data_IF_168943267517
#
_entry.id   IF_168943267517
#
_cell.length_a   1.000
_cell.length_b   1.000
_cell.length_c   1.000
_cell.angle_alpha   90.00
_cell.angle_beta   90.00
_cell.angle_gamma   90.00
#
_symmetry.space_group_name_H-M   'P 1'
#
loop_
_entity.id
_entity.type
_entity.pdbx_description
1 polymer ?
#
# COMPACT_ATOMS: atom_id res chain seq x y z
N UNK A 1 46.78 -68.81 7.39
CA UNK A 1 46.65 -68.31 8.45
C UNK A 1 45.10 -68.06 8.19
N UNK A 2 43.77 -68.41 8.47
CA UNK A 2 42.76 -68.58 9.07
C UNK A 2 42.24 -67.63 10.36
N UNK A 3 41.58 -66.93 10.54
CA UNK A 3 39.59 -67.36 10.81
C UNK A 3 38.74 -66.34 10.37
N UNK A 4 37.67 -66.94 9.34
CA UNK A 4 36.36 -66.57 9.38
C UNK A 4 35.72 -66.23 10.82
N UNK A 5 34.88 -65.66 11.18
CA UNK A 5 33.61 -66.00 11.97
C UNK A 5 32.61 -64.57 11.56
N UNK A 6 31.24 -65.46 10.82
CA UNK A 6 30.66 -64.06 11.33
C UNK A 6 29.78 -64.66 12.23
N UNK A 7 28.95 -63.78 12.96
CA UNK A 7 27.86 -63.29 14.49
C UNK A 7 26.44 -63.35 13.91
N UNK A 8 25.78 -64.11 13.86
CA UNK A 8 24.02 -63.99 12.82
C UNK A 8 23.35 -63.89 14.52
N UNK A 9 22.53 -62.87 14.51
CA UNK A 9 21.37 -63.27 15.89
C UNK A 9 20.97 -61.85 16.19
N UNK A 10 19.58 -61.41 15.84
CA UNK A 10 18.75 -61.54 16.67
C UNK A 10 17.35 -61.07 15.82
N UNK A 11 16.09 -61.64 15.18
CA UNK A 11 14.93 -60.52 14.85
C UNK A 11 14.17 -60.22 15.79
N UNK A 12 14.47 -59.26 15.75
CA UNK A 12 13.34 -58.59 16.75
C UNK A 12 11.72 -58.43 16.19
N UNK A 13 10.68 -59.38 16.86
CA UNK A 13 9.26 -59.14 16.90
C UNK A 13 8.61 -58.56 16.34
N UNK A 14 8.08 -58.68 15.12
CA UNK A 14 7.00 -57.68 14.99
C UNK A 14 5.64 -57.16 16.19
N UNK A 15 5.77 -56.29 16.34
CA UNK A 15 4.91 -55.40 17.54
C UNK A 15 3.12 -55.59 16.78
N UNK A 16 2.50 -56.24 16.85
CA UNK A 16 0.87 -56.43 16.57
C UNK A 16 0.24 -55.14 17.02
N UNK A 17 0.09 -54.26 16.27
CA UNK A 17 -0.69 -52.96 16.97
C UNK A 17 -1.94 -53.73 16.41
N UNK A 18 -3.02 -53.57 17.47
CA UNK A 18 -4.33 -53.53 16.76
C UNK A 18 -5.23 -52.62 16.22
N UNK A 19 -5.69 -52.48 14.88
CA UNK A 19 -6.51 -52.25 13.76
C UNK A 19 -7.31 -51.37 14.92
N UNK A 20 -7.74 -50.54 14.96
CA UNK A 20 -9.17 -49.85 15.77
C UNK A 20 -9.37 -48.43 16.53
N UNK A 21 -8.79 -47.70 16.22
CA UNK A 21 -8.89 -46.14 17.03
C UNK A 21 -8.00 -44.80 15.72
N UNK A 22 -9.63 -44.54 15.20
CA UNK A 22 -9.11 -43.70 14.10
C UNK A 22 -9.16 -42.11 15.37
N UNK A 23 -7.96 -41.65 16.03
CA UNK A 23 -8.01 -40.49 16.40
C UNK A 23 -8.26 -39.41 15.30
N UNK A 24 -9.28 -38.93 15.41
CA UNK A 24 -10.20 -37.71 13.68
C UNK A 24 -9.18 -36.59 14.84
N UNK A 25 -8.10 -36.26 14.59
CA UNK A 25 -7.16 -35.12 14.41
C UNK A 25 -6.94 -34.19 13.31
N UNK A 26 -7.76 -34.34 12.11
CA UNK A 26 -7.26 -33.80 11.04
C UNK A 26 -8.13 -32.14 11.29
N UNK A 27 -7.58 -31.22 11.75
CA UNK A 27 -7.43 -29.46 11.05
C UNK A 27 -5.69 -29.26 11.11
N UNK A 28 -4.78 -30.06 11.01
CA UNK A 28 -3.52 -29.56 11.29
C UNK A 28 -2.83 -28.99 9.84
N UNK A 29 -3.37 -29.91 8.90
CA UNK A 29 -2.51 -29.65 7.31
C UNK A 29 -2.71 -28.54 6.80
N UNK A 30 -3.66 -27.79 7.18
CA UNK A 30 -3.93 -26.63 6.20
C UNK A 30 -3.21 -25.40 6.89
N UNK A 31 -2.85 -25.36 8.27
CA UNK A 31 -1.95 -24.15 8.65
C UNK A 31 -0.76 -24.22 8.44
N UNK A 32 -0.29 -25.75 7.91
CA UNK A 32 1.03 -26.14 7.56
C UNK A 32 1.32 -25.36 6.50
N UNK A 33 1.17 -25.23 5.34
CA UNK A 33 0.79 -24.34 4.37
C UNK A 33 0.69 -22.99 4.41
N UNK A 34 0.09 -22.24 5.62
CA UNK A 34 0.19 -20.72 5.73
C UNK A 34 1.47 -20.20 6.27
N UNK A 35 1.69 -21.42 7.25
CA UNK A 35 2.84 -21.03 7.81
C UNK A 35 3.85 -21.02 7.69
N UNK A 36 4.12 -22.55 6.67
CA UNK A 36 5.79 -22.25 5.48
C UNK A 36 5.36 -20.93 4.61
N UNK A 37 4.35 -20.75 4.18
CA UNK A 37 4.30 -19.69 3.17
C UNK A 37 5.09 -18.37 3.62
N UNK A 38 4.59 -18.09 5.14
CA UNK A 38 5.21 -16.84 6.35
C UNK A 38 6.12 -17.16 6.70
N UNK A 39 6.99 -18.41 7.33
CA UNK A 39 7.94 -18.80 6.62
C UNK A 39 8.77 -18.55 5.91
N UNK A 40 8.93 -18.64 4.82
CA UNK A 40 9.63 -18.30 3.62
C UNK A 40 9.42 -17.10 3.36
N UNK A 41 8.13 -16.43 3.76
CA UNK A 41 8.64 -14.69 3.43
C UNK A 41 9.45 -14.16 4.57
N UNK A 42 8.95 -14.07 5.32
CA UNK A 42 10.57 -13.98 6.46
C UNK A 42 11.82 -14.19 6.13
N UNK A 43 11.80 -15.24 6.17
CA UNK A 43 13.32 -15.98 5.61
C UNK A 43 13.21 -14.96 3.92
N UNK A 44 13.16 -14.42 3.23
CA UNK A 44 13.50 -13.95 2.39
C UNK A 44 13.27 -12.08 2.46
N UNK A 45 13.68 -11.99 3.84
CA UNK A 45 13.70 -11.10 4.49
C UNK A 45 15.44 -10.94 4.67
N UNK A 46 15.73 -11.87 5.58
CA UNK A 46 17.29 -11.89 5.52
C UNK A 46 18.17 -11.80 4.24
N UNK A 47 19.21 -11.22 4.11
CA UNK A 47 19.95 -11.25 3.05
C UNK A 47 20.46 -12.39 3.02
N UNK A 48 21.07 -13.10 1.71
CA UNK A 48 21.58 -14.03 0.94
C UNK A 48 22.48 -15.03 2.42
N UNK A 49 23.74 -14.53 2.51
CA UNK A 49 24.34 -15.04 3.10
C UNK A 49 23.86 -16.11 4.45
N UNK A 50 22.75 -14.81 4.84
CA UNK A 50 22.35 -15.18 5.83
C UNK A 50 21.16 -16.36 6.24
N UNK A 51 20.40 -15.91 5.05
CA UNK A 51 19.16 -17.15 5.08
C UNK A 51 19.95 -18.86 4.67
N UNK A 52 21.53 -18.71 3.34
CA UNK A 52 22.21 -19.43 3.35
C UNK A 52 22.41 -20.72 4.56
N UNK A 53 22.81 -19.50 5.33
CA UNK A 53 23.71 -19.94 6.73
C UNK A 53 23.06 -20.86 7.60
N UNK A 54 22.02 -19.94 7.82
CA UNK A 54 20.69 -20.22 9.34
C UNK A 54 19.60 -21.02 8.55
N UNK A 55 18.96 -20.32 7.43
CA UNK A 55 17.71 -20.34 7.06
C UNK A 55 17.14 -21.80 6.98
N UNK A 56 17.68 -22.99 7.15
CA UNK A 56 17.15 -24.17 7.83
C UNK A 56 16.46 -24.20 9.14
N UNK A 57 17.66 -23.26 10.10
CA UNK A 57 17.62 -23.23 11.39
C UNK A 57 16.16 -22.64 12.23
N UNK A 58 16.07 -21.33 11.47
CA UNK A 58 15.31 -20.49 11.81
C UNK A 58 13.87 -20.84 10.97
N UNK A 59 13.74 -21.62 10.17
CA UNK A 59 12.80 -22.84 9.38
C UNK A 59 12.25 -23.71 10.46
N UNK A 60 13.38 -24.52 11.37
CA UNK A 60 12.54 -25.43 12.25
C UNK A 60 12.23 -24.87 13.56
N UNK A 61 12.98 -24.08 14.20
CA UNK A 61 12.61 -23.09 15.39
C UNK A 61 11.15 -22.66 15.04
N UNK A 62 10.49 -22.17 14.21
CA UNK A 62 9.72 -21.42 13.86
C UNK A 62 8.59 -22.40 13.58
N UNK A 63 8.68 -23.60 12.94
CA UNK A 63 7.63 -24.72 12.91
C UNK A 63 7.44 -25.54 14.08
N UNK A 64 8.48 -26.18 15.03
CA UNK A 64 8.53 -25.98 16.40
C UNK A 64 8.03 -25.38 17.52
N UNK A 65 7.99 -23.94 17.34
CA UNK A 65 7.22 -23.09 18.48
C UNK A 65 6.40 -23.14 18.86
N UNK A 66 6.09 -23.30 20.35
CA UNK A 66 4.82 -23.14 20.64
C UNK A 66 4.08 -22.07 20.50
N UNK A 67 4.94 -20.90 20.18
CA UNK A 67 4.00 -19.76 20.14
C UNK A 67 4.50 -18.82 18.44
N UNK A 68 4.14 -19.78 17.69
CA UNK A 68 4.69 -19.46 16.14
C UNK A 68 4.37 -17.86 15.89
N UNK A 69 3.20 -17.25 15.93
CA UNK A 69 2.99 -15.85 15.71
C UNK A 69 3.45 -14.66 15.88
N UNK A 70 3.68 -15.27 17.52
CA UNK A 70 5.13 -14.20 18.31
C UNK A 70 6.26 -14.22 18.06
N UNK A 71 6.67 -15.68 17.93
CA UNK A 71 8.23 -16.01 17.30
C UNK A 71 8.51 -15.18 15.80
N UNK A 72 7.85 -15.90 15.15
CA UNK A 72 7.33 -15.06 13.56
C UNK A 72 7.18 -13.58 13.58
N UNK A 73 6.87 -13.08 14.51
CA UNK A 73 6.93 -11.55 14.96
C UNK A 73 7.97 -11.15 14.73
N UNK A 74 8.95 -11.73 16.10
CA UNK A 74 10.03 -11.31 16.93
C UNK A 74 11.11 -11.58 15.53
N UNK A 75 11.26 -12.96 14.73
CA UNK A 75 12.06 -12.90 13.81
C UNK A 75 12.40 -12.10 12.44
N UNK A 76 10.61 -11.84 11.88
CA UNK A 76 10.51 -10.69 11.34
C UNK A 76 11.36 -9.15 12.08
N UNK A 77 11.27 -8.75 12.77
CA UNK A 77 11.44 -7.80 13.68
C UNK A 77 12.97 -7.73 13.23
N UNK A 78 13.64 -8.58 14.12
CA UNK A 78 15.25 -9.01 13.70
C UNK A 78 15.59 -8.78 12.67
N UNK A 79 15.00 -9.75 11.76
CA UNK A 79 15.46 -9.40 9.93
C UNK A 79 15.22 -7.70 9.17
N UNK A 80 14.13 -7.50 9.53
CA UNK A 80 13.93 -6.20 9.42
C UNK A 80 15.20 -5.00 10.14
N UNK A 81 15.26 -5.41 11.35
CA UNK A 81 16.30 -4.51 12.01
C UNK A 81 17.64 -4.74 11.42
N UNK A 82 18.07 -5.99 11.11
CA UNK A 82 19.77 -6.42 10.80
C UNK A 82 20.01 -5.81 9.50
N UNK A 83 18.85 -5.97 8.50
CA UNK A 83 18.73 -5.15 7.42
C UNK A 83 18.94 -3.29 7.19
N UNK A 84 18.17 -2.88 8.20
CA UNK A 84 18.33 -1.27 8.13
C UNK A 84 19.57 -1.17 8.68
N UNK A 85 20.26 -1.83 9.93
CA UNK A 85 21.45 -1.28 10.45
C UNK A 85 23.08 -1.86 9.27
N UNK A 86 22.75 -2.86 8.25
CA UNK A 86 23.49 -3.42 7.28
C UNK A 86 23.35 -2.02 6.19
N UNK A 87 22.30 -2.10 5.69
CA UNK A 87 21.86 -1.16 4.85
C UNK A 87 22.41 0.37 5.38
N UNK A 88 22.44 0.67 6.60
CA UNK A 88 23.22 2.23 6.97
C UNK A 88 24.45 1.69 6.98
N UNK A 89 25.07 1.03 7.51
CA UNK A 89 26.66 0.53 7.04
C UNK A 89 26.99 0.29 5.91
N UNK A 90 26.28 0.41 4.78
CA UNK A 90 26.81 0.18 3.40
C UNK A 90 25.91 1.94 2.73
N UNK A 91 25.48 2.54 3.39
CA UNK A 91 24.86 3.70 2.62
C UNK A 91 26.17 4.62 2.89
N UNK A 92 26.82 5.20 2.15
CA UNK A 92 27.57 6.46 1.64
C UNK A 92 26.97 7.76 1.78
N UNK A 93 27.07 8.58 2.62
CA UNK A 93 26.39 9.75 3.01
C UNK A 93 25.87 10.27 2.00
N UNK A 94 26.43 10.65 0.92
CA UNK A 94 25.51 10.80 -0.62
C UNK A 94 24.38 10.50 -0.50
N UNK A 95 24.14 9.05 -0.49
CA UNK A 95 23.53 7.89 -0.71
C UNK A 95 22.04 8.52 0.03
N UNK A 96 22.86 8.72 1.50
CA UNK A 96 21.92 8.78 2.67
C UNK A 96 20.83 10.14 2.44
N UNK A 97 21.46 10.99 1.67
CA UNK A 97 21.39 12.63 2.03
C UNK A 97 20.00 12.09 0.34
N UNK A 98 20.65 11.76 -0.35
CA UNK A 98 19.10 11.69 -1.44
C UNK A 98 17.97 10.95 -0.98
N UNK A 99 18.23 9.75 -0.11
CA UNK A 99 17.31 9.06 0.91
C UNK A 99 16.55 10.12 1.27
N UNK A 100 16.88 10.84 2.10
CA UNK A 100 16.44 11.79 3.25
C UNK A 100 15.32 12.66 2.31
N UNK A 101 16.46 13.48 1.37
CA UNK A 101 15.64 14.35 1.17
C UNK A 101 14.45 13.51 -0.08
N UNK A 102 14.30 12.67 -0.48
CA UNK A 102 13.20 11.82 -1.23
C UNK A 102 12.22 11.33 -0.45
N UNK A 103 12.24 10.61 1.07
CA UNK A 103 11.60 10.79 2.27
C UNK A 103 10.74 11.81 2.46
N UNK A 104 11.53 13.11 3.02
CA UNK A 104 10.91 14.19 2.76
C UNK A 104 10.09 15.11 1.80
N UNK A 105 10.26 14.67 0.02
CA UNK A 105 9.11 14.95 -0.39
C UNK A 105 8.25 14.45 -0.27
N UNK A 106 8.27 12.71 -0.30
CA UNK A 106 6.70 11.88 -0.08
C UNK A 106 6.60 12.36 0.68
N UNK A 107 6.78 12.63 2.49
CA UNK A 107 6.34 13.11 3.55
C UNK A 107 5.53 14.48 2.87
N UNK A 108 6.08 15.59 2.52
CA UNK A 108 5.49 16.80 1.95
C UNK A 108 4.49 16.74 0.98
N UNK A 109 4.64 15.75 -0.07
CA UNK A 109 3.64 15.52 -0.75
C UNK A 109 1.99 15.64 -0.53
N UNK A 110 1.61 15.15 0.41
CA UNK A 110 0.06 15.05 1.01
C UNK A 110 -0.08 16.96 1.44
N UNK A 111 0.77 17.30 2.31
CA UNK A 111 0.28 18.71 2.57
C UNK A 111 0.60 19.75 1.15
N UNK A 112 1.25 19.51 0.54
CA UNK A 112 1.43 20.21 -1.09
C UNK A 112 -0.06 19.79 -1.79
N UNK A 113 -0.38 19.18 -2.03
CA UNK A 113 -1.88 18.53 -2.58
C UNK A 113 -2.81 19.11 -1.57
N UNK A 114 -2.95 19.42 -0.50
CA UNK A 114 -4.20 19.34 0.09
C UNK A 114 -3.98 21.48 -0.01
N UNK A 115 -2.80 22.08 0.36
CA UNK A 115 -2.37 23.10 0.13
C UNK A 115 -3.18 23.78 -1.29
N UNK A 116 -2.63 23.02 -2.34
CA UNK A 116 -3.02 22.82 -3.82
C UNK A 116 -4.61 23.64 -3.88
N UNK A 117 -5.11 22.06 -3.34
CA UNK A 117 -6.87 21.92 -2.85
C UNK A 117 -7.46 22.89 -2.91
N UNK A 118 -6.91 23.76 -1.51
CA UNK A 118 -7.68 24.35 -0.86
C UNK A 118 -7.54 25.94 -1.47
N UNK A 119 -6.04 26.09 -2.57
CA UNK A 119 -6.42 27.11 -3.27
C UNK A 119 -7.18 27.11 -4.58
N UNK A 120 -7.11 26.25 -5.13
CA UNK A 120 -8.66 25.91 -5.83
C UNK A 120 -9.85 25.84 -5.52
N UNK A 121 -9.78 25.83 -4.40
CA UNK A 121 -11.25 26.03 -3.72
C UNK A 121 -11.36 27.36 -3.49
N UNK A 122 -10.31 27.96 -2.92
CA UNK A 122 -10.68 29.56 -2.77
C UNK A 122 -10.62 30.59 -4.06
N UNK A 123 -9.56 30.41 -5.06
CA UNK A 123 -9.90 30.71 -6.65
C UNK A 123 -11.11 30.13 -7.03
N UNK A 124 -11.79 29.42 -6.50
CA UNK A 124 -13.40 28.91 -6.86
C UNK A 124 -14.66 30.28 -5.95
N UNK A 125 -14.25 30.80 -5.05
CA UNK A 125 -14.69 32.08 -4.44
C UNK A 125 -15.45 32.71 -5.82
N UNK A 126 -14.20 33.67 -6.57
CA UNK A 126 -14.90 34.69 -6.75
C UNK A 126 -16.14 33.99 -8.21
N UNK A 127 -15.66 33.18 -8.59
CA UNK A 127 -16.94 33.01 -10.22
C UNK A 127 -18.15 32.27 -9.31
N UNK A 128 -18.40 31.80 -8.11
CA UNK A 128 -18.86 31.09 -7.28
C UNK A 128 -20.04 32.44 -6.63
N UNK A 129 -18.77 33.57 -6.03
CA UNK A 129 -20.32 34.82 -5.97
C UNK A 129 -20.93 35.23 -6.71
N UNK A 130 -19.95 35.41 -8.21
CA UNK A 130 -20.64 35.84 -9.66
C UNK A 130 -22.03 34.94 -9.98
N UNK A 131 -21.81 33.51 -9.48
CA UNK A 131 -23.05 32.54 -9.43
C UNK A 131 -24.18 32.86 -8.76
N UNK A 132 -23.91 33.33 -7.94
CA UNK A 132 -24.96 33.85 -6.56
C UNK A 132 -25.45 34.87 -6.70
N UNK A 133 -24.59 36.44 -7.49
CA UNK A 133 -25.35 37.38 -7.88
C UNK A 133 -26.48 36.98 -9.26
N UNK A 134 -26.51 35.88 -9.76
CA UNK A 134 -26.72 35.27 -10.65
C UNK A 134 -28.26 34.77 -10.61
N UNK A 135 -28.55 34.24 -9.18
CA UNK A 135 -29.50 33.58 -8.64
C UNK A 135 -29.32 32.35 -9.08
N UNK A 136 -28.00 31.51 -8.94
CA UNK A 136 -27.69 29.91 -9.56
C UNK A 136 -27.96 29.55 -8.33
N UNK A 137 -28.35 28.07 -8.19
CA UNK A 137 -28.08 27.57 -6.92
C UNK A 137 -26.72 27.78 -6.59
N UNK A 138 -26.37 27.85 -5.15
CA UNK A 138 -25.16 28.08 -5.18
C UNK A 138 -24.07 26.31 -4.29
N UNK A 139 -25.20 26.06 -3.83
CA UNK A 139 -24.78 24.44 -3.29
C UNK A 139 -24.71 23.57 -4.03
N UNK A 140 -25.33 23.41 -5.57
CA UNK A 140 -25.30 22.56 -6.22
C UNK A 140 -23.74 22.86 -7.07
N UNK A 141 -23.55 24.51 -7.17
CA UNK A 141 -22.58 25.03 -7.93
C UNK A 141 -20.60 24.45 -7.31
N UNK A 142 -21.22 24.86 -5.89
CA UNK A 142 -19.54 24.39 -5.01
C UNK A 142 -19.26 23.41 -5.22
N UNK A 143 -20.29 21.97 -4.92
CA UNK A 143 -19.99 20.91 -5.34
C UNK A 143 -19.34 20.66 -6.68
N UNK A 144 -19.90 20.72 -7.69
CA UNK A 144 -19.60 20.96 -8.58
C UNK A 144 -17.94 21.11 -8.99
N UNK A 145 -18.03 22.46 -8.62
CA UNK A 145 -16.73 23.03 -8.60
C UNK A 145 -15.17 22.54 -7.60
N UNK A 146 -16.18 22.15 -6.47
CA UNK A 146 -14.88 21.07 -5.70
C UNK A 146 -15.03 19.48 -6.58
N UNK A 147 -15.74 18.99 -7.36
CA UNK A 147 -15.61 17.75 -8.02
C UNK A 147 -14.32 18.22 -9.40
N UNK A 148 -14.58 19.39 -10.05
CA UNK A 148 -13.53 19.75 -11.14
C UNK A 148 -12.69 20.28 -10.59
N UNK A 149 -12.42 20.81 -9.36
CA UNK A 149 -10.81 20.89 -8.59
C UNK A 149 -9.99 19.90 -8.81
N UNK A 150 -10.51 18.45 -8.29
CA UNK A 150 -10.21 17.17 -8.31
C UNK A 150 -9.31 16.90 -10.10
N UNK A 151 -9.63 16.87 -10.67
CA UNK A 151 -8.76 16.91 -11.68
C UNK A 151 -7.68 17.41 -12.30
N UNK A 152 -7.34 18.53 -12.14
CA UNK A 152 -6.06 19.26 -12.35
C UNK A 152 -5.48 19.31 -11.15
N UNK A 153 -6.16 18.68 -9.76
CA UNK A 153 -4.92 18.32 -8.85
C UNK A 153 -4.11 16.89 -9.44
N UNK A 154 -5.28 16.29 -9.75
CA UNK A 154 -4.86 14.67 -10.18
C UNK A 154 -3.60 14.56 -11.12
N UNK A 155 -4.35 15.14 -12.19
CA UNK A 155 -2.75 15.32 -12.95
C UNK A 155 -1.97 15.90 -12.85
N UNK A 156 -1.75 16.90 -11.40
CA UNK A 156 -0.39 17.55 -10.77
C UNK A 156 0.22 16.38 -10.07
N UNK A 157 -0.36 15.24 -9.85
CA UNK A 157 -0.26 14.60 -8.60
C UNK A 157 0.12 13.47 -9.20
N UNK A 158 -0.29 12.68 -10.97
CA UNK A 158 0.18 11.97 -11.89
C UNK A 158 1.45 12.91 -12.25
N UNK A 159 1.79 14.00 -12.61
CA UNK A 159 2.80 14.46 -13.26
C UNK A 159 4.12 13.97 -12.23
N UNK A 160 3.67 14.63 -11.14
CA UNK A 160 4.50 15.41 -9.48
C UNK A 160 4.99 13.08 -9.73
N UNK A 161 4.29 12.50 -9.40
CA UNK A 161 4.61 11.05 -9.09
C UNK A 161 5.43 10.59 -10.28
N UNK A 162 5.17 10.36 -11.31
CA UNK A 162 5.24 9.99 -12.92
C UNK A 162 7.21 10.25 -13.04
N UNK A 163 7.26 11.70 -12.55
CA UNK A 163 8.56 12.49 -12.65
C UNK A 163 9.21 11.71 -11.83
N UNK A 164 9.09 11.76 -10.59
CA UNK A 164 9.71 11.18 -9.37
C UNK A 164 10.16 9.15 -9.41
N UNK A 165 9.12 8.41 -10.09
CA UNK A 165 9.65 7.58 -10.57
C UNK A 165 10.31 7.36 -11.30
N UNK A 166 10.51 8.04 -12.26
CA UNK A 166 11.12 8.11 -13.49
C UNK A 166 13.00 8.31 -13.27
N UNK A 167 12.78 9.15 -12.05
CA UNK A 167 14.43 9.20 -11.87
C UNK A 167 14.78 7.86 -10.99
N UNK A 168 14.00 6.78 -10.75
CA UNK A 168 14.82 5.37 -10.04
C UNK A 168 15.19 5.57 -8.92
N UNK A 169 15.02 6.83 -7.91
CA UNK A 169 15.84 6.93 -6.61
C UNK A 169 13.91 6.80 -5.35
N UNK A 170 13.35 6.19 -5.76
CA UNK A 170 12.57 5.55 -4.99
C UNK A 170 12.56 3.87 -4.99
N UNK A 171 13.10 3.76 -4.20
CA UNK A 171 13.52 1.47 -3.94
C UNK A 171 11.89 1.43 -3.31
N UNK A 172 10.94 0.44 -3.62
CA UNK A 172 10.52 0.16 -3.13
C UNK A 172 8.70 0.79 -3.14
N UNK A 173 8.68 1.62 -4.37
CA UNK A 173 7.97 2.42 -4.18
C UNK A 173 6.58 2.19 -4.02
N UNK A 174 5.92 0.83 -4.26
CA UNK A 174 4.69 0.55 -3.60
C UNK A 174 4.72 0.41 -2.56
N UNK A 175 5.44 0.30 -1.17
CA UNK A 175 5.31 0.29 -0.36
C UNK A 175 5.58 1.39 0.57
N UNK A 176 6.73 2.11 -0.01
CA UNK A 176 7.72 3.70 0.69
C UNK A 176 6.44 4.71 0.72
N UNK A 177 5.90 4.64 -0.75
CA UNK A 177 4.95 6.03 -0.99
C UNK A 177 3.59 5.85 -0.53
N UNK A 178 3.02 4.78 0.17
CA UNK A 178 1.85 4.35 0.82
C UNK A 178 2.12 4.67 2.21
N UNK A 179 2.63 4.45 2.91
CA UNK A 179 3.27 4.39 4.23
C UNK A 179 3.63 6.08 4.40
N UNK A 180 4.56 6.58 3.73
CA UNK A 180 5.27 8.24 3.78
C UNK A 180 3.91 9.32 3.44
N UNK A 181 2.74 8.55 2.67
CA UNK A 181 2.00 9.54 2.43
C UNK A 181 0.87 9.50 3.53
N UNK A 182 0.28 8.18 3.82
CA UNK A 182 -0.35 8.55 5.46
C UNK A 182 0.49 8.45 6.59
N UNK A 183 1.70 8.79 6.83
CA UNK A 183 2.04 9.67 7.89
C UNK A 183 2.44 10.79 7.62
N UNK A 184 2.50 11.61 6.25
CA UNK A 184 1.76 13.00 5.81
C UNK A 184 0.71 13.43 6.47
N UNK A 185 -0.38 12.30 6.09
CA UNK A 185 -1.45 12.80 6.19
C UNK A 185 -1.88 13.04 7.69
N UNK A 186 -1.74 12.04 8.37
CA UNK A 186 -1.59 11.70 10.19
C UNK A 186 -0.97 12.99 10.66
N UNK A 187 -0.34 13.44 10.07
CA UNK A 187 0.72 14.51 10.55
C UNK A 187 -0.37 15.96 10.42
N UNK A 188 -1.09 15.85 9.35
CA UNK A 188 -1.90 17.15 8.58
C UNK A 188 -3.66 17.32 9.63
N UNK A 189 -3.65 15.71 9.93
CA UNK A 189 -4.75 15.52 10.64
C UNK A 189 -4.73 15.81 12.11
N UNK A 190 -3.41 15.65 12.86
CA UNK A 190 -2.98 16.24 14.18
C UNK A 190 -2.96 17.95 14.13
N UNK A 191 -3.01 18.36 13.25
CA UNK A 191 -2.78 19.95 13.13
C UNK A 191 -3.86 20.53 13.53
N UNK A 192 -4.17 21.58 14.85
CA UNK A 192 -5.32 22.08 15.09
C UNK A 192 -6.00 22.93 13.98
N UNK A 193 -7.36 22.72 13.78
CA UNK A 193 -8.05 23.74 12.88
C UNK A 193 -7.86 22.81 11.23
N UNK A 194 -6.91 22.48 10.79
CA UNK A 194 -6.37 21.33 10.07
C UNK A 194 -6.55 20.17 9.63
N UNK A 195 -7.24 18.76 11.24
CA UNK A 195 -7.59 18.00 11.03
C UNK A 195 -9.19 18.58 10.60
N UNK A 196 -10.07 18.97 11.32
CA UNK A 196 -11.09 19.55 10.72
C UNK A 196 -11.60 19.44 9.67
N UNK A 197 -10.72 20.48 8.74
CA UNK A 197 -10.88 20.28 6.84
C UNK A 197 -10.67 18.76 6.58
N UNK A 198 -9.57 18.08 7.11
CA UNK A 198 -9.49 17.00 6.46
C UNK A 198 -10.59 16.04 6.61
N UNK A 199 -11.49 15.98 7.87
CA UNK A 199 -12.68 15.26 8.16
C UNK A 199 -12.83 15.50 9.93
N UNK A 200 -14.17 15.33 10.60
CA UNK A 200 -14.65 16.26 11.40
C UNK A 200 -14.06 15.41 12.74
N UNK A 201 -13.70 13.82 12.33
CA UNK A 201 -13.52 13.26 13.55
C UNK A 201 -11.83 12.72 13.27
N UNK A 202 -10.75 12.52 13.97
CA UNK A 202 -9.79 12.14 13.89
C UNK A 202 -9.58 10.98 13.91
N UNK A 203 -10.04 9.95 14.65
CA UNK A 203 -10.00 8.52 15.00
C UNK A 203 -10.64 8.05 13.80
N UNK A 204 -11.81 8.64 12.74
CA UNK A 204 -12.29 8.15 11.67
C UNK A 204 -11.24 8.07 10.55
N UNK A 205 -10.90 9.95 10.06
CA UNK A 205 -9.86 9.93 9.49
C UNK A 205 -8.43 9.00 9.67
N UNK A 206 -7.74 8.47 10.78
CA UNK A 206 -6.73 7.88 11.37
C UNK A 206 -7.55 6.04 10.59
N UNK A 207 -8.54 5.83 10.82
CA UNK A 207 -8.66 4.25 10.34
C UNK A 207 -8.83 4.61 8.75
N UNK A 208 -9.53 5.18 7.91
CA UNK A 208 -10.07 5.76 6.60
C UNK A 208 -8.28 5.88 5.97
N UNK A 209 -6.86 6.59 6.41
CA UNK A 209 -6.05 6.26 6.21
C UNK A 209 -5.04 5.20 6.36
N UNK A 210 -5.49 4.24 7.34
CA UNK A 210 -4.71 3.42 7.36
C UNK A 210 -5.65 1.79 6.71
N UNK A 211 -6.23 2.17 6.34
CA UNK A 211 -7.03 1.48 5.08
C UNK A 211 -7.07 1.61 4.08
N UNK A 212 -6.75 3.59 3.64
CA UNK A 212 -6.24 3.03 2.20
C UNK A 212 -4.54 2.46 2.22
N UNK A 213 -3.88 3.44 3.03
CA UNK A 213 -1.95 2.80 2.71
C UNK A 213 -2.18 1.43 2.59
N UNK A 214 -2.63 0.52 3.40
CA UNK A 214 -2.77 -0.44 3.25
C UNK A 214 -2.97 -1.40 1.78
N UNK A 215 -4.48 -0.77 1.51
CA UNK A 215 -5.03 -1.49 0.02
C UNK A 215 -3.51 -0.19 -0.94
N UNK A 216 -3.59 0.98 -0.77
CA UNK A 216 -2.93 1.19 -1.91
C UNK A 216 -1.19 0.29 -2.06
N UNK A 217 -0.86 -0.13 -0.75
CA UNK A 217 0.29 -0.92 -0.79
C UNK A 217 0.13 -2.16 -1.53
N UNK A 218 -1.17 -2.72 -1.16
CA UNK A 218 -1.51 -4.11 -2.35
C UNK A 218 -1.82 -4.01 -4.01
N UNK A 219 -2.23 -2.79 -4.32
CA UNK A 219 -2.53 -2.12 -5.54
C UNK A 219 -1.61 -1.40 -6.40
N UNK A 220 -0.43 -0.90 -5.63
CA UNK A 220 0.81 -0.31 -6.35
C UNK A 220 1.48 -2.18 -6.14
N UNK A 221 1.52 -3.01 -5.62
CA UNK A 221 2.39 -4.09 -5.75
C UNK A 221 1.49 -5.32 -6.92
N UNK A 222 0.43 -4.86 -6.75
CA UNK A 222 -0.35 -6.18 -8.06
C UNK A 222 -0.06 -4.95 -9.39
N UNK A 223 -0.04 -3.24 -9.47
CA UNK A 223 0.16 -2.83 -10.59
C UNK A 223 1.66 -2.88 -11.31
N UNK A 224 2.14 -3.00 -10.19
CA UNK A 224 4.08 -3.27 -10.62
C UNK A 224 3.94 -4.33 -11.33
N UNK A 225 3.62 -5.72 -10.65
CA UNK A 225 3.48 -7.07 -11.17
C UNK A 225 3.20 -7.48 -12.02
N UNK A 226 1.77 -6.24 -13.16
CA UNK A 226 1.07 -6.58 -14.31
C UNK A 226 1.75 -5.77 -15.26
N UNK A 227 2.71 -4.45 -14.65
CA UNK A 227 3.38 -3.67 -15.59
C UNK A 227 4.89 -4.23 -16.02
N UNK A 228 6.08 -5.04 -15.10
CA UNK A 228 7.13 -5.90 -14.82
C UNK A 228 6.58 -7.20 -16.70
N UNK A 229 5.43 -7.59 -16.48
CA UNK A 229 4.92 -8.49 -17.28
C UNK A 229 4.10 -8.34 -18.44
N UNK A 230 4.26 -6.80 -18.79
CA UNK A 230 3.57 -5.91 -19.95
C UNK A 230 2.41 -6.17 -20.16
N UNK A 231 1.20 -6.60 -19.25
CA UNK A 231 0.14 -7.07 -19.40
C UNK A 231 -0.54 -5.82 -19.02
N UNK A 232 -0.48 -4.23 -19.91
CA UNK A 232 -1.55 -3.46 -20.17
C UNK A 232 -2.28 -3.22 -19.89
N UNK A 233 -3.50 -3.73 -20.10
CA UNK A 233 -4.91 -4.33 -19.62
C UNK A 233 -4.85 -4.50 -18.33
N UNK A 234 -4.32 -5.41 -17.98
CA UNK A 234 -4.36 -5.81 -16.77
C UNK A 234 -3.84 -4.85 -15.39
N UNK A 235 -2.98 -4.13 -16.27
CA UNK A 235 -2.56 -2.75 -15.25
C UNK A 235 -3.47 -1.52 -15.20
N UNK A 236 -4.41 -1.23 -15.95
CA UNK A 236 -5.66 0.02 -16.61
C UNK A 236 -6.60 -0.86 -15.32
N UNK A 237 -6.65 -2.20 -15.44
CA UNK A 237 -7.73 -2.40 -14.42
C UNK A 237 -7.43 -2.52 -13.37
N UNK A 238 -6.24 -3.12 -12.87
CA UNK A 238 -6.15 -2.55 -11.36
C UNK A 238 -5.23 -1.58 -11.07
N UNK A 239 -5.17 -0.33 -11.84
CA UNK A 239 -4.95 0.81 -11.69
C UNK A 239 -6.31 1.89 -11.68
N UNK A 240 -7.45 1.62 -12.23
CA UNK A 240 -8.85 1.93 -12.02
C UNK A 240 -9.46 1.24 -10.97
N UNK A 241 -9.74 0.36 -11.25
CA UNK A 241 -9.90 -0.52 -10.56
C UNK A 241 -10.42 -0.93 -8.96
N UNK A 242 -9.00 -0.93 -8.72
CA UNK A 242 -8.27 -1.22 -7.69
C UNK A 242 -7.88 0.24 -6.96
N UNK A 243 -7.88 1.49 -7.51
CA UNK A 243 -7.91 3.00 -7.09
C UNK A 243 -9.60 2.78 -6.48
N UNK A 244 -10.29 2.82 -7.67
CA UNK A 244 -11.89 2.92 -6.75
C UNK A 244 -12.14 2.34 -5.94
N UNK A 245 -12.13 0.42 -5.89
CA UNK A 245 -12.48 0.12 -4.35
C UNK A 245 -11.86 0.36 -3.48
N UNK A 246 -10.51 0.96 -3.51
CA UNK A 246 -9.71 1.12 -2.34
C UNK A 246 -10.56 2.71 -1.74
N UNK A 247 -10.70 3.39 -2.51
CA UNK A 247 -11.56 4.65 -2.04
C UNK A 247 -12.45 4.40 -1.43
N UNK A 248 -13.29 3.35 -1.93
CA UNK A 248 -14.65 3.64 -1.64
C UNK A 248 -14.58 2.95 -0.41
N UNK A 249 -13.95 1.15 -0.12
CA UNK A 249 -13.29 0.85 1.31
C UNK A 249 -13.36 2.03 2.32
N UNK A 250 -12.11 3.06 1.99
CA UNK A 250 -11.55 3.66 3.21
C UNK A 250 -12.34 5.03 3.55
N UNK A 251 -13.28 5.57 2.37
CA UNK A 251 -14.58 6.11 3.16
C UNK A 251 -15.46 5.50 3.80
N UNK A 252 -15.86 4.06 3.46
CA UNK A 252 -16.92 3.40 3.87
C UNK A 252 -16.26 3.35 5.59
N UNK A 253 -15.26 2.69 5.86
CA UNK A 253 -13.99 2.62 7.01
C UNK A 253 -14.70 4.26 7.76
N UNK A 254 -14.27 5.75 7.47
CA UNK A 254 -14.51 6.30 7.48
C UNK A 254 -15.85 6.83 8.58
N UNK A 255 -17.18 6.76 7.32
CA UNK A 255 -18.34 6.72 7.17
C UNK A 255 -18.77 5.83 8.79
N UNK A 256 -18.11 4.60 8.49
CA UNK A 256 -18.95 3.29 9.58
C UNK A 256 -18.30 3.79 11.03
N UNK A 257 -17.30 4.96 11.08
CA UNK A 257 -16.62 4.94 12.55
C UNK A 257 -17.04 6.54 12.93
N UNK A 258 -17.23 7.66 11.82
CA UNK A 258 -17.92 8.75 12.16
C UNK A 258 -18.95 8.78 12.61
N UNK A 259 -20.27 8.00 11.68
CA UNK A 259 -21.51 8.40 11.62
C UNK A 259 -22.07 6.79 11.78
N UNK A 260 -23.04 7.46 12.16
CA UNK A 260 -24.34 5.98 13.12
C UNK A 260 -25.18 5.40 12.38
N UNK A 261 -25.27 4.26 12.44
CA UNK A 261 -25.91 3.05 11.74
C UNK A 261 -27.39 3.94 11.02
N UNK A 262 -27.81 4.57 11.68
CA UNK A 262 -29.17 4.61 12.17
C UNK A 262 -28.78 6.10 11.10
N UNK A 263 -28.19 6.83 10.90
CA UNK A 263 -27.89 7.96 10.05
C UNK A 263 -27.66 7.99 8.84
N UNK A 264 -26.55 6.53 8.50
CA UNK A 264 -25.94 6.09 7.30
C UNK A 264 -26.30 4.96 7.21
N UNK A 265 -27.35 4.53 5.94
CA UNK A 265 -28.01 3.30 5.71
C UNK A 265 -26.71 2.56 5.34
N UNK A 266 -26.20 1.13 5.91
CA UNK A 266 -25.07 0.69 5.07
C UNK A 266 -25.44 -0.19 3.58
N UNK A 267 -26.34 -0.47 3.59
CA UNK A 267 -26.87 -1.03 2.02
C UNK A 267 -26.42 0.17 0.93
N UNK A 268 -26.44 1.61 1.48
CA UNK A 268 -25.57 2.98 0.42
C UNK A 268 -24.13 2.61 0.48
N UNK A 269 -23.54 1.98 1.29
CA UNK A 269 -21.84 2.07 1.00
C UNK A 269 -21.64 1.94 0.23
N UNK A 270 -21.62 1.28 -0.86
CA UNK A 270 -20.95 1.13 -2.39
C UNK A 270 -20.75 2.77 -2.85
N UNK A 271 -21.86 3.47 -2.55
CA UNK A 271 -22.20 5.01 -3.46
C UNK A 271 -20.93 6.27 -2.85
N UNK A 272 -20.67 6.08 -1.26
CA UNK A 272 -20.86 7.10 -0.63
C UNK A 272 -19.20 8.06 -0.64
N UNK A 273 -18.44 7.00 -1.85
CA UNK A 273 -17.12 7.67 -2.01
C UNK A 273 -17.54 8.95 -3.43
N UNK A 274 -18.55 7.93 -4.32
CA UNK A 274 -19.24 8.75 -5.79
C UNK A 274 -19.57 9.58 -5.06
N UNK A 275 -20.71 9.81 -4.59
CA UNK A 275 -21.06 10.83 -3.82
C UNK A 275 -20.43 11.85 -3.01
N UNK A 276 -19.62 11.69 -1.95
CA UNK A 276 -18.55 12.46 -1.68
C UNK A 276 -17.92 13.32 -2.81
N UNK A 277 -17.00 12.80 -3.68
CA UNK A 277 -16.29 13.04 -4.69
C UNK A 277 -17.14 13.85 -6.05
N UNK A 278 -18.02 13.54 -6.00
CA UNK A 278 -19.35 13.96 -6.86
C UNK A 278 -19.99 15.65 -6.30
N UNK A 279 -20.26 15.15 -5.22
CA UNK A 279 -21.06 16.48 -4.24
C UNK A 279 -22.61 16.00 -4.76
N UNK A 280 -22.79 14.95 -5.62
CA UNK A 280 -24.28 14.21 -5.73
C UNK A 280 -24.79 13.68 -4.69
N UNK A 281 -25.18 14.37 -3.70
CA UNK A 281 -25.99 13.25 -2.38
C UNK A 281 -27.21 12.69 -2.85
N UNK A 282 -27.52 11.66 -2.91
CA UNK A 282 -29.36 11.65 -2.75
C UNK A 282 -29.80 11.42 -1.51
N UNK A 283 -29.33 12.05 -0.65
CA UNK A 283 -30.08 11.73 1.34
C UNK A 283 -29.09 10.63 1.54
N UNK A 284 -27.91 10.41 1.22
CA UNK A 284 -27.39 9.15 1.91
C UNK A 284 -26.91 9.08 3.21
N UNK A 285 -26.99 10.29 4.07
CA UNK A 285 -27.19 10.51 5.27
C UNK A 285 -28.34 11.61 5.82
N UNK A 286 -29.51 10.76 6.53
CA UNK A 286 -30.43 11.50 7.26
C UNK A 286 -31.33 12.07 6.49
N UNK A 287 -31.64 11.18 4.63
CA UNK A 287 -32.20 11.75 3.77
C UNK A 287 -32.17 12.88 3.56
N UNK A 288 -31.32 14.10 3.77
CA UNK A 288 -30.77 15.17 3.81
C UNK A 288 -29.52 15.25 2.42
N UNK A 289 -30.21 16.38 2.03
CA UNK A 289 -28.88 16.18 1.08
C UNK A 289 -26.96 17.03 1.57
N UNK A 290 -26.18 16.78 0.94
CA UNK A 290 -25.06 17.35 1.07
C UNK A 290 -24.15 17.01 2.32
N UNK A 291 -24.85 16.24 3.74
CA UNK A 291 -24.29 16.03 4.83
C UNK A 291 -22.81 14.75 4.58
N UNK A 292 -23.57 13.66 3.52
CA UNK A 292 -22.15 13.14 3.47
C UNK A 292 -20.82 13.68 3.02
N UNK A 293 -21.08 14.47 2.17
CA UNK A 293 -19.85 15.62 1.48
C UNK A 293 -19.35 16.17 3.16
N UNK A 294 -20.13 17.19 4.01
CA UNK A 294 -20.02 17.70 5.21
C UNK A 294 -19.09 16.71 6.12
N UNK A 295 -19.69 16.20 6.42
CA UNK A 295 -18.99 14.58 6.84
C UNK A 295 -17.57 14.09 7.07
N UNK A 296 -17.58 14.20 5.65
CA UNK A 296 -16.26 13.25 5.17
C UNK A 296 -15.34 14.70 4.56
N UNK A 297 -15.72 15.64 4.48
CA UNK A 297 -14.96 16.89 4.56
C UNK A 297 -13.76 16.57 3.46
N UNK A 298 -13.02 17.11 2.81
CA UNK A 298 -11.89 16.89 1.99
C UNK A 298 -10.91 15.47 1.84
N UNK A 299 -11.40 14.64 2.76
CA UNK A 299 -10.30 13.24 3.17
C UNK A 299 -10.71 12.90 1.58
N UNK A 300 -11.97 12.53 1.23
CA UNK A 300 -12.33 11.60 0.32
C UNK A 300 -11.23 11.96 -1.44
N UNK A 301 -10.95 13.36 -1.76
CA UNK A 301 -10.39 14.30 -2.11
C UNK A 301 -8.98 14.02 -2.40
N UNK A 302 -8.59 14.49 -1.16
CA UNK A 302 -6.93 13.91 -0.77
C UNK A 302 -6.48 12.64 -0.82
N UNK A 303 -7.13 11.57 -0.68
CA UNK A 303 -6.90 10.41 -0.86
C UNK A 303 -6.63 10.18 -2.47
N UNK A 304 -7.73 10.63 -3.03
CA UNK A 304 -8.09 10.48 -4.69
C UNK A 304 -6.38 11.10 -5.69
N UNK A 305 -5.77 12.23 -4.77
CA UNK A 305 -4.52 12.58 -5.33
C UNK A 305 -3.71 12.01 -5.14
N UNK A 306 -3.13 11.52 -3.69
CA UNK A 306 -2.56 10.77 -3.22
C UNK A 306 -2.31 9.63 -3.71
N UNK A 307 -3.75 8.20 -3.91
CA UNK A 307 -4.02 7.44 -4.97
C UNK A 307 -3.17 7.79 -6.47
N UNK A 308 -3.71 8.39 -7.16
CA UNK A 308 -3.20 8.71 -8.39
C UNK A 308 -1.55 9.39 -8.71
N UNK A 309 -0.87 9.98 -7.61
CA UNK A 309 0.69 9.98 -7.02
C UNK A 309 1.29 8.54 -6.82
N UNK A 310 0.38 8.02 -5.89
CA UNK A 310 1.25 6.95 -5.84
C UNK A 310 1.63 5.59 -6.96
N UNK A 311 0.07 5.37 -7.93
CA UNK A 311 0.27 4.78 -8.86
C UNK A 311 1.12 5.44 -10.04
N UNK A 312 1.24 6.30 -10.42
CA UNK A 312 1.80 7.35 -11.60
C UNK A 312 3.43 6.74 -10.99
N UNK A 313 3.74 7.22 -9.99
CA UNK A 313 5.10 7.15 -9.14
C UNK A 313 5.38 5.59 -9.55
N UNK A 314 4.76 4.67 -9.27
CA UNK A 314 5.03 3.05 -9.26
C UNK A 314 4.85 2.79 -10.50
N UNK A 315 4.53 3.37 -11.26
CA UNK A 315 4.17 3.18 -13.12
C UNK A 315 5.59 3.70 -13.71
N UNK A 316 6.14 4.99 -12.89
CA UNK A 316 7.25 5.34 -13.42
C UNK A 316 8.75 5.00 -12.55
N UNK A 317 8.32 3.92 -11.80
CA UNK A 317 9.80 3.62 -11.41
C UNK A 317 9.97 2.11 -12.09
N UNK A 318 8.95 1.51 -12.60
CA UNK A 318 9.10 0.41 -13.47
C UNK A 318 9.41 0.32 -14.53
N UNK A 319 8.93 1.82 -15.44
CA UNK A 319 9.69 2.56 -16.72
C UNK A 319 11.19 2.27 -16.92
N UNK A 320 11.42 3.08 -15.92
CA UNK A 320 13.05 3.58 -15.60
C UNK A 320 14.28 2.45 -15.16
N UNK A 321 13.20 1.39 -14.46
CA UNK A 321 13.63 -0.16 -14.54
C UNK A 321 14.15 -0.61 -15.65
N UNK A 322 12.82 -0.62 -16.51
CA UNK A 322 13.00 -1.09 -18.12
C UNK A 322 13.71 -1.06 -18.81
N UNK A 323 13.97 0.40 -18.91
CA UNK A 323 15.00 1.23 -19.87
C UNK A 323 16.60 0.79 -19.36
N UNK A 324 16.78 0.89 -18.19
CA UNK A 324 18.08 0.46 -17.98
C UNK A 324 18.65 -0.44 -18.17
N UNK A 325 17.80 -1.91 -17.99
CA UNK A 325 18.25 -3.32 -18.30
C UNK A 325 18.78 -3.30 -19.55
N UNK A 326 17.97 -2.40 -20.54
CA UNK A 326 18.03 -2.94 -22.10
C UNK A 326 19.26 -2.15 -22.64
N UNK A 327 19.63 -1.09 -21.59
CA UNK A 327 20.52 0.52 -21.81
C UNK A 327 21.74 -0.83 -22.03
N UNK A 328 22.56 -1.17 -20.80
CA UNK A 328 23.04 -2.56 -19.90
C UNK A 328 23.31 -3.63 -21.78
N UNK A 329 22.05 -4.12 -21.70
CA UNK A 329 22.27 -5.47 -22.64
C UNK A 329 22.71 -5.05 -23.90
N UNK A 330 22.50 -3.63 -24.48
CA UNK A 330 22.74 -3.20 -25.75
C UNK A 330 24.45 -2.64 -25.97
N UNK A 331 24.62 -2.36 -24.35
CA UNK A 331 26.13 -1.88 -24.47
C UNK A 331 27.27 -2.93 -24.15
N UNK A 332 26.73 -4.40 -23.55
CA UNK A 332 26.91 -5.65 -23.67
C UNK A 332 27.43 -6.16 -25.21
N UNK A 333 25.95 -6.34 -26.09
CA UNK A 333 26.16 -6.47 -27.30
C UNK A 333 27.00 -5.94 -28.86
N UNK A 334 27.66 -4.25 -27.78
CA UNK A 334 28.35 -3.32 -28.89
C UNK A 334 29.66 -4.49 -28.89
N UNK A 335 30.33 -5.56 -29.99
CA UNK A 335 31.20 -6.05 -30.18
C UNK A 335 32.68 -5.04 -29.98
N UNK A 336 33.44 -5.33 -29.32
CA UNK A 336 35.03 -4.92 -29.80
C UNK A 336 35.24 -4.68 -30.86
N UNK A 337 34.50 -3.83 -31.93
CA UNK A 337 34.98 -3.69 -33.00
C UNK A 337 35.83 -2.65 -33.29
N UNK A 338 36.48 -2.02 -32.13
CA UNK A 338 36.92 -1.02 -31.98
C UNK A 338 38.73 -1.53 -31.94
N UNK A 339 39.17 -2.92 -32.16
CA UNK A 339 40.37 -3.89 -32.06
C UNK A 339 40.31 -4.15 -33.50
N UNK A 340 40.55 -3.42 -34.22
CA UNK A 340 41.23 -3.91 -35.78
C UNK A 340 41.54 -2.49 -36.38
#
# INVERSE_FOLDING_TARGET
MRRRRPGDGEPTRPVDREPGQPVDGEPTRRFDGVLARLVATVLALYPRPIRERYGAEIADLLTHSPTPVRDLADVTWCALADRVVRGAQALTLARARTGVFILAKLLLIPLGLTIALLVLMVAAGPPLNLMVALDIDVERTASMVHSLSILPLGLLAWWLGRRLGRSGAVPAAWALAPTALAVGLLALAALPGVGVILGETPDSATLAILCWSAGTAVTCRLLRTALVHRRVARAWLTGLGGGLVLLTLSTIGYVWSAIDAARAPRGSAPYWYLSAISGIDPGLVDDTHLQLADAVALLPSVLTACTVYAFALTAGAVGASGAAITADQGRKKAPSRLAS
#
